data_IF_259398418436
#
_entry.id   IF_259398418436
#
_cell.length_a   1.000
_cell.length_b   1.000
_cell.length_c   1.000
_cell.angle_alpha   90.00
_cell.angle_beta   90.00
_cell.angle_gamma   90.00
#
_symmetry.space_group_name_H-M   'P 1'
#
loop_
_entity.id
_entity.type
_entity.pdbx_description
1 polymer ?
#
# COMPACT_ATOMS: atom_id res chain seq x y z
N UNK A 1 16.41 8.70 -4.40
CA UNK A 1 15.56 8.39 -2.66
C UNK A 1 14.47 7.65 -3.63
N UNK A 2 14.51 6.30 -2.31
CA UNK A 2 12.94 5.75 -3.11
C UNK A 2 12.33 5.09 -1.80
N UNK A 3 10.43 5.41 -1.69
CA UNK A 3 9.89 4.82 -0.68
C UNK A 3 9.32 3.90 -1.61
N UNK A 4 9.28 2.31 -0.47
CA UNK A 4 8.76 1.02 -1.01
C UNK A 4 7.72 0.61 0.05
N UNK A 5 6.70 0.82 -0.21
CA UNK A 5 5.67 0.48 1.07
C UNK A 5 5.22 -0.67 0.61
N UNK A 6 5.73 -2.21 0.96
CA UNK A 6 4.95 -3.60 0.21
C UNK A 6 3.69 -4.31 1.49
N UNK A 7 2.71 -4.26 1.04
CA UNK A 7 2.00 -4.46 1.86
C UNK A 7 1.01 -5.84 1.25
N UNK A 8 0.49 -6.72 2.42
CA UNK A 8 -0.69 -7.59 1.97
C UNK A 8 -0.49 -8.48 3.39
N UNK A 9 -0.81 -9.75 2.90
CA UNK A 9 -0.95 -10.57 4.15
C UNK A 9 0.40 -11.18 4.86
N UNK A 10 0.55 -11.47 5.84
CA UNK A 10 1.57 -12.31 6.26
C UNK A 10 2.22 -13.73 5.53
N UNK A 11 2.99 -14.04 6.24
CA UNK A 11 3.54 -15.34 5.74
C UNK A 11 2.33 -16.20 6.49
N UNK A 12 1.40 -15.80 6.83
CA UNK A 12 0.22 -16.84 7.58
C UNK A 12 -0.74 -16.89 6.02
N UNK A 13 -0.73 -16.37 5.61
CA UNK A 13 -1.78 -15.84 4.50
C UNK A 13 -1.42 -15.57 3.29
N UNK A 14 -0.07 -15.43 2.67
CA UNK A 14 0.61 -15.19 1.54
C UNK A 14 1.29 -16.71 0.98
N UNK A 15 1.35 -16.80 -0.03
CA UNK A 15 2.04 -17.76 -0.80
C UNK A 15 2.96 -17.03 -0.94
N UNK A 16 4.72 -17.78 -0.56
CA UNK A 16 5.51 -17.79 -1.18
C UNK A 16 5.92 -18.06 -2.75
N UNK A 17 6.75 -17.16 -3.25
CA UNK A 17 7.19 -17.17 -4.38
C UNK A 17 8.86 -17.59 -4.07
N UNK A 18 9.78 -18.73 -4.19
CA UNK A 18 10.58 -19.07 -3.51
C UNK A 18 11.69 -18.16 -4.82
N UNK A 19 11.74 -18.32 -6.01
CA UNK A 19 12.22 -18.08 -7.16
C UNK A 19 12.75 -16.54 -7.04
N UNK A 20 11.48 -16.23 -6.34
CA UNK A 20 11.99 -14.57 -6.24
C UNK A 20 12.15 -13.73 -4.75
N UNK A 21 12.28 -15.01 -3.79
CA UNK A 21 12.52 -14.27 -2.31
C UNK A 21 11.67 -13.63 -2.11
N UNK A 22 10.40 -13.51 -2.01
CA UNK A 22 9.02 -12.69 -1.13
C UNK A 22 8.25 -13.83 -1.54
N UNK A 23 7.12 -12.87 -0.79
CA UNK A 23 6.18 -13.14 -0.69
C UNK A 23 4.71 -12.52 -1.24
N UNK A 24 3.68 -12.99 -2.28
CA UNK A 24 2.34 -12.88 -2.80
C UNK A 24 1.79 -11.44 -2.23
N UNK A 25 1.30 -10.32 -2.70
CA UNK A 25 0.02 -9.68 -1.98
C UNK A 25 -1.28 -10.33 -1.84
N UNK A 26 -1.28 -10.30 -0.29
CA UNK A 26 -3.15 -10.09 -0.32
C UNK A 26 -3.87 -9.76 -0.70
N UNK A 27 -3.32 -8.19 -1.55
CA UNK A 27 -4.22 -7.38 -1.70
C UNK A 27 -5.50 -7.34 -2.67
N UNK A 28 -5.84 -8.17 -3.29
CA UNK A 28 -6.38 -8.80 -3.78
C UNK A 28 -7.82 -8.55 -2.90
N UNK A 29 -7.77 -8.94 -1.96
CA UNK A 29 -9.27 -9.19 -0.77
C UNK A 29 -9.54 -7.55 -0.57
N UNK A 30 -9.04 -6.36 -1.55
CA UNK A 30 -9.82 -5.56 -1.04
C UNK A 30 -10.58 -4.84 -2.34
N UNK A 31 -11.08 -6.01 -3.31
CA UNK A 31 -11.80 -5.71 -4.22
C UNK A 31 -13.33 -6.10 -3.47
N UNK A 32 -14.30 -5.58 -3.95
CA UNK A 32 -15.92 -6.14 -3.53
C UNK A 32 -16.16 -7.05 -4.74
N UNK A 33 -17.09 -7.95 -4.00
CA UNK A 33 -17.40 -9.25 -4.94
C UNK A 33 -19.34 -8.65 -4.92
N UNK A 34 -19.54 -7.71 -4.72
CA UNK A 34 -20.57 -6.67 -5.67
C UNK A 34 -20.55 -5.88 -6.76
N UNK A 35 -21.54 -6.01 -7.69
CA UNK A 35 -21.26 -5.21 -9.09
C UNK A 35 -21.07 -3.57 -8.87
N UNK A 36 -20.79 -2.77 -9.49
CA UNK A 36 -21.04 -1.76 -9.69
C UNK A 36 -20.91 -0.55 -9.07
N UNK A 37 -19.64 -1.08 -8.01
CA UNK A 37 -18.68 -0.27 -7.15
C UNK A 37 -17.57 0.02 -7.62
N UNK A 38 -17.09 1.33 -7.26
CA UNK A 38 -15.69 1.76 -8.23
C UNK A 38 -14.66 0.86 -7.74
N UNK A 39 -14.45 -0.27 -6.56
CA UNK A 39 -13.45 -1.21 -6.55
C UNK A 39 -14.40 -2.66 -6.80
N UNK A 40 -15.08 -2.90 -7.26
CA UNK A 40 -15.58 -4.39 -7.73
C UNK A 40 -14.67 -4.69 -8.63
N UNK A 41 -14.53 -6.19 -8.44
CA UNK A 41 -13.49 -7.18 -8.79
C UNK A 41 -14.19 -7.54 -10.45
N UNK A 42 -13.23 -6.46 -11.65
CA UNK A 42 -13.20 -6.79 -12.72
C UNK A 42 -12.06 -6.77 -13.26
N UNK A 43 -11.81 -6.86 -15.04
CA UNK A 43 -10.89 -7.26 -15.46
C UNK A 43 -10.31 -5.75 -15.75
N UNK A 44 -8.96 -5.37 -15.50
CA UNK A 44 -8.48 -4.02 -15.47
C UNK A 44 -9.13 -3.28 -14.46
N UNK A 45 -9.01 -3.24 -12.82
CA UNK A 45 -9.50 -2.57 -12.24
C UNK A 45 -8.32 -2.52 -11.22
N UNK A 46 -8.71 -1.71 -10.12
CA UNK A 46 -7.37 -1.48 -9.65
C UNK A 46 -8.37 -1.46 -7.98
N UNK A 47 -7.90 -2.34 -6.89
CA UNK A 47 -8.99 -2.68 -5.57
C UNK A 47 -8.15 -1.73 -4.81
N UNK A 48 -9.17 -0.89 -3.67
CA UNK A 48 -8.80 0.07 -2.86
C UNK A 48 -7.26 -0.20 -2.34
N UNK A 49 -6.85 0.85 -1.88
CA UNK A 49 -5.73 1.21 -1.47
C UNK A 49 -5.45 1.73 -0.25
N UNK A 50 -4.93 1.49 0.89
CA UNK A 50 -4.39 1.63 2.10
C UNK A 50 -3.47 2.95 2.22
N UNK A 51 -2.33 2.02 0.89
CA UNK A 51 -1.10 2.49 1.31
C UNK A 51 -0.51 3.52 0.66
N UNK A 52 0.72 4.53 1.40
CA UNK A 52 0.48 6.05 1.64
C UNK A 52 2.09 6.48 1.68
N UNK A 53 3.03 5.86 0.49
CA UNK A 53 4.37 5.78 0.09
C UNK A 53 4.02 7.27 0.28
N UNK A 54 5.04 8.19 1.12
CA UNK A 54 5.25 9.59 1.01
C UNK A 54 6.58 10.34 0.93
N UNK A 55 6.86 11.35 0.29
CA UNK A 55 7.78 12.37 0.00
C UNK A 55 7.54 13.66 1.17
N UNK A 56 9.23 13.79 1.51
CA UNK A 56 9.00 15.18 1.66
C UNK A 56 10.02 16.11 1.52
N UNK A 57 9.55 17.21 0.81
CA UNK A 57 10.40 17.95 0.32
C UNK A 57 10.67 19.22 1.29
N UNK A 58 12.35 19.78 1.34
CA UNK A 58 12.50 20.73 1.70
C UNK A 58 13.42 21.86 0.45
N UNK A 59 13.11 23.10 0.43
CA UNK A 59 13.88 23.75 -0.34
C UNK A 59 14.07 23.72 -1.96
N UNK A 60 12.70 22.43 -2.98
CA UNK A 60 12.68 22.05 -4.00
C UNK A 60 13.47 20.91 -4.40
N UNK A 61 14.16 20.45 -3.39
CA UNK A 61 15.09 19.04 -3.00
C UNK A 61 14.24 17.72 -1.78
N UNK A 62 14.19 16.32 -2.18
CA UNK A 62 14.15 15.58 -1.32
C UNK A 62 14.68 15.56 -0.42
N UNK A 63 13.94 15.44 0.54
CA UNK A 63 14.64 15.48 2.46
C UNK A 63 14.44 14.26 3.02
N UNK A 64 12.88 13.69 3.06
CA UNK A 64 12.50 12.52 3.46
C UNK A 64 11.64 11.75 2.37
N UNK A 65 11.83 10.47 2.50
CA UNK A 65 10.99 9.60 2.60
C UNK A 65 10.28 8.31 3.94
N UNK A 66 9.29 8.18 3.66
CA UNK A 66 8.79 7.63 4.56
C UNK A 66 7.33 6.83 4.15
N UNK A 67 6.52 6.27 5.82
CA UNK A 67 5.46 5.75 5.57
C UNK A 67 4.91 4.85 6.58
N UNK A 68 3.94 4.75 7.12
CA UNK A 68 3.77 4.65 8.46
C UNK A 68 2.75 3.48 8.12
N UNK A 69 2.76 2.06 9.08
CA UNK A 69 2.08 0.70 8.71
C UNK A 69 0.99 1.69 9.35
N UNK A 70 -0.41 0.71 8.95
CA UNK A 70 -1.64 0.95 9.36
C UNK A 70 -2.91 0.46 8.83
N UNK A 71 -4.30 0.91 8.39
CA UNK A 71 -5.10 0.84 7.79
C UNK A 71 -5.66 1.79 6.96
N UNK A 72 -6.76 2.12 6.99
CA UNK A 72 -7.23 3.61 6.70
C UNK A 72 -7.08 5.09 6.83
N UNK A 73 -6.13 5.09 8.08
CA UNK A 73 -5.62 6.36 9.02
C UNK A 73 -4.09 6.62 8.72
N UNK A 74 -3.35 5.71 7.52
CA UNK A 74 -2.01 5.66 7.34
C UNK A 74 -1.65 7.37 7.01
N UNK A 75 -2.79 7.67 6.00
CA UNK A 75 -2.70 8.92 5.64
C UNK A 75 -2.44 10.34 6.77
N UNK A 76 -3.61 9.70 7.75
CA UNK A 76 -3.25 11.22 9.17
C UNK A 76 -2.23 10.77 9.82
N UNK A 77 -1.76 9.44 10.27
CA UNK A 77 -0.42 9.11 10.45
C UNK A 77 0.39 10.07 10.02
N UNK A 78 0.91 9.74 8.77
CA UNK A 78 2.00 9.99 7.98
C UNK A 78 2.11 11.76 8.04
N UNK A 79 0.94 12.14 8.13
CA UNK A 79 0.94 14.02 8.17
C UNK A 79 1.38 14.05 9.64
N UNK A 80 0.97 13.66 10.89
CA UNK A 80 1.32 13.72 12.16
C UNK A 80 2.60 13.42 12.52
N UNK A 81 3.51 12.56 11.85
CA UNK A 81 4.54 12.18 12.19
C UNK A 81 6.00 13.45 11.63
N UNK A 82 4.90 14.28 10.53
CA UNK A 82 6.18 14.78 9.48
C UNK A 82 5.50 16.38 10.31
N UNK A 83 4.58 16.54 11.21
CA UNK A 83 4.75 17.75 11.95
C UNK A 83 5.08 17.70 13.18
#
# INVERSE_FOLDING_TARGET
MVAATPSGGWFQSSRVIPELGCSLTTRGQMFWLVEGLASSMAPGRRPRTTLTPSFAFRDGRPYLAFGTPGGDQQDQWSLLLLL
#
